data_IF_943101983723
#
_entry.id   IF_943101983723
#
_cell.length_a   1.000
_cell.length_b   1.000
_cell.length_c   1.000
_cell.angle_alpha   90.00
_cell.angle_beta   90.00
_cell.angle_gamma   90.00
#
_symmetry.space_group_name_H-M   'P 1'
#
loop_
_entity.id
_entity.type
_entity.pdbx_description
1 polymer ?
#
# COMPACT_ATOMS: atom_id res chain seq x y z
N UNK A 1 -0.23 -27.99 -21.56
CA UNK A 1 0.09 -27.24 -20.68
C UNK A 1 0.40 -27.61 -18.53
N UNK A 2 1.25 -28.18 -18.11
CA UNK A 2 1.39 -28.65 -16.78
C UNK A 2 1.33 -27.73 -16.42
N UNK A 3 0.14 -27.65 -15.27
CA UNK A 3 -0.60 -26.93 -13.84
C UNK A 3 0.82 -25.98 -13.76
N UNK A 4 0.77 -24.41 -13.32
CA UNK A 4 1.83 -23.66 -12.81
C UNK A 4 3.12 -23.73 -13.86
N UNK A 5 3.25 -24.44 -15.25
CA UNK A 5 4.53 -24.41 -16.03
C UNK A 5 5.18 -23.27 -16.30
N UNK A 6 3.97 -21.93 -16.41
CA UNK A 6 4.18 -21.03 -17.07
C UNK A 6 4.02 -19.85 -16.11
N UNK A 7 5.30 -19.17 -15.78
CA UNK A 7 5.57 -17.98 -14.80
C UNK A 7 4.81 -16.29 -15.16
N UNK A 8 4.47 -16.78 -16.54
CA UNK A 8 3.39 -15.37 -17.29
C UNK A 8 1.85 -15.89 -16.85
N UNK A 9 1.53 -17.03 -16.83
CA UNK A 9 0.15 -17.40 -16.76
C UNK A 9 -0.62 -16.81 -15.49
N UNK A 10 -1.32 -15.95 -15.17
CA UNK A 10 -1.76 -15.60 -14.14
C UNK A 10 -2.38 -16.39 -13.22
N UNK A 11 -2.30 -17.60 -13.30
CA UNK A 11 -3.26 -18.38 -12.93
C UNK A 11 -2.97 -18.46 -11.42
N UNK A 12 -1.79 -18.47 -10.94
CA UNK A 12 -1.15 -18.72 -9.58
C UNK A 12 -1.94 -17.04 -9.36
N UNK A 13 -2.10 -15.80 -9.93
CA UNK A 13 -2.07 -14.63 -9.34
C UNK A 13 -3.96 -14.49 -9.08
N UNK A 14 -4.47 -14.88 -9.95
CA UNK A 14 -5.86 -15.32 -9.53
C UNK A 14 -6.60 -16.07 -8.18
N UNK A 15 -5.42 -16.48 -7.86
CA UNK A 15 -6.36 -17.38 -6.75
C UNK A 15 -5.84 -16.17 -5.44
N UNK A 16 -4.69 -15.34 -5.30
CA UNK A 16 -4.87 -14.84 -4.25
C UNK A 16 -5.95 -13.76 -4.13
N UNK A 17 -6.38 -13.26 -5.28
CA UNK A 17 -7.18 -12.28 -5.41
C UNK A 17 -8.76 -13.05 -5.27
N UNK A 18 -9.26 -14.03 -5.53
CA UNK A 18 -10.26 -14.84 -5.33
C UNK A 18 -10.29 -14.97 -3.43
N UNK A 19 -9.52 -15.59 -3.07
CA UNK A 19 -8.85 -15.47 -1.43
C UNK A 19 -9.82 -14.14 -0.82
N UNK A 20 -9.04 -13.09 -1.18
CA UNK A 20 -9.32 -11.87 -0.43
C UNK A 20 -10.39 -11.20 -0.60
N UNK A 21 -11.53 -11.12 -2.38
CA UNK A 21 -12.54 -10.84 -2.56
C UNK A 21 -13.49 -12.38 -1.51
N UNK A 22 -12.89 -13.34 -1.40
CA UNK A 22 -13.83 -14.32 -0.97
C UNK A 22 -14.25 -13.85 1.15
N UNK A 23 -13.10 -13.18 1.49
CA UNK A 23 -13.13 -12.64 2.75
C UNK A 23 -13.54 -11.31 3.33
N UNK A 24 -13.43 -10.48 1.99
CA UNK A 24 -14.30 -9.33 2.04
C UNK A 24 -15.62 -9.19 1.58
N UNK A 25 -16.00 -10.16 0.65
CA UNK A 25 -17.63 -10.75 0.59
C UNK A 25 -18.27 -11.24 2.24
N UNK A 26 -17.49 -12.42 2.55
CA UNK A 26 -18.14 -12.41 3.59
C UNK A 26 -18.35 -11.61 4.75
N UNK A 27 -16.95 -10.63 4.76
CA UNK A 27 -17.51 -9.84 6.14
C UNK A 27 -18.66 -8.75 5.94
N UNK A 28 -18.94 -8.71 4.70
CA UNK A 28 -19.69 -7.31 4.38
C UNK A 28 -21.46 -8.27 4.52
N UNK A 29 -21.40 -9.70 3.88
CA UNK A 29 -22.81 -10.22 3.88
C UNK A 29 -22.97 -11.11 4.52
N UNK A 30 -21.81 -11.65 5.78
CA UNK A 30 -22.50 -12.84 6.34
C UNK A 30 -22.48 -13.99 5.32
N UNK A 31 -22.62 -13.73 4.07
CA UNK A 31 -22.57 -15.16 3.38
C UNK A 31 -21.54 -15.95 2.86
N UNK A 32 -21.34 -17.07 3.21
CA UNK A 32 -20.19 -18.76 3.30
C UNK A 32 -20.12 -18.87 1.58
N UNK A 33 -20.71 -18.82 0.83
CA UNK A 33 -20.70 -19.19 -0.64
C UNK A 33 -19.70 -19.32 -1.55
N UNK A 34 -19.24 -18.14 -1.50
CA UNK A 34 -17.82 -17.39 -2.02
C UNK A 34 -16.63 -18.05 -1.30
N UNK A 35 -16.57 -17.81 0.21
CA UNK A 35 -15.74 -18.30 0.90
C UNK A 35 -15.05 -19.75 1.14
N UNK A 36 -16.00 -20.60 0.71
CA UNK A 36 -16.41 -22.01 0.42
C UNK A 36 -15.65 -22.56 -0.73
N UNK A 37 -16.18 -21.55 -1.98
CA UNK A 37 -15.14 -21.39 -3.22
C UNK A 37 -13.59 -21.57 -3.00
N UNK A 38 -13.29 -20.17 -2.17
CA UNK A 38 -12.15 -20.04 -2.17
C UNK A 38 -10.97 -20.98 -0.53
N UNK A 39 -11.91 -21.80 0.24
CA UNK A 39 -11.20 -22.56 1.05
C UNK A 39 -10.91 -23.55 0.28
N UNK A 40 -11.69 -24.39 -1.05
CA UNK A 40 -11.05 -25.26 -1.76
C UNK A 40 -10.00 -24.92 -2.46
N UNK A 41 -10.13 -23.40 -2.84
CA UNK A 41 -8.68 -23.40 -3.76
C UNK A 41 -7.51 -22.88 -3.10
N UNK A 42 -8.12 -22.69 -1.56
CA UNK A 42 -6.81 -22.62 -1.01
C UNK A 42 -5.92 -23.80 0.05
N UNK A 43 -7.18 -24.81 -0.13
CA UNK A 43 -6.75 -26.37 0.71
C UNK A 43 -5.88 -26.99 -1.20
N UNK A 44 -6.48 -26.63 -2.16
CA UNK A 44 -5.62 -27.32 -3.45
C UNK A 44 -4.29 -26.83 -3.60
N UNK A 45 -4.18 -25.21 -2.74
CA UNK A 45 -2.66 -24.79 -3.04
C UNK A 45 -1.91 -24.98 -2.02
N UNK A 46 -2.88 -25.54 -0.48
CA UNK A 46 -1.75 -26.80 0.38
C UNK A 46 -0.94 -28.01 -0.39
N UNK A 47 -2.05 -28.42 -0.88
CA UNK A 47 -1.80 -30.02 -1.40
C UNK A 47 -0.72 -29.87 -2.45
N UNK A 48 -0.90 -28.91 -3.70
CA UNK A 48 0.00 -28.52 -4.41
C UNK A 48 1.79 -28.32 -3.86
N UNK A 49 1.70 -27.51 -3.31
CA UNK A 49 2.50 -26.97 -2.53
C UNK A 49 3.55 -28.15 -1.89
N UNK A 50 2.96 -29.23 -1.27
CA UNK A 50 3.54 -30.28 -0.39
C UNK A 50 3.82 -31.60 -1.37
N UNK A 51 3.48 -31.32 -2.86
CA UNK A 51 3.96 -32.57 -3.53
C UNK A 51 4.54 -32.12 -4.90
N UNK A 52 4.68 -30.69 -4.96
CA UNK A 52 5.23 -30.08 -5.93
C UNK A 52 6.80 -30.12 -5.64
N UNK A 53 7.53 -29.99 -6.76
CA UNK A 53 8.85 -30.38 -6.62
C UNK A 53 9.72 -28.79 -6.16
N UNK A 54 10.48 -28.35 -5.83
CA UNK A 54 11.24 -26.89 -5.50
C UNK A 54 10.85 -25.90 -6.80
N UNK A 55 11.35 -26.28 -7.80
CA UNK A 55 10.78 -25.92 -9.40
C UNK A 55 9.69 -25.28 -9.12
N UNK A 56 8.72 -26.40 -8.99
CA UNK A 56 7.49 -26.00 -9.64
C UNK A 56 6.78 -25.03 -8.12
N UNK A 57 7.14 -25.73 -7.18
CA UNK A 57 6.93 -24.55 -6.00
C UNK A 57 7.01 -22.97 -6.45
N UNK A 58 8.37 -22.61 -7.05
CA UNK A 58 9.05 -21.26 -7.04
C UNK A 58 7.60 -20.64 -7.85
N UNK A 59 7.45 -21.32 -9.09
CA UNK A 59 6.42 -21.19 -10.17
C UNK A 59 5.25 -20.34 -10.01
N UNK A 60 4.42 -21.23 -8.84
CA UNK A 60 3.24 -21.06 -8.55
C UNK A 60 3.10 -19.25 -7.11
N UNK A 61 4.48 -19.39 -6.97
CA UNK A 61 4.89 -18.31 -6.08
C UNK A 61 4.16 -17.24 -6.22
N UNK A 62 3.07 -16.42 -6.80
CA UNK A 62 2.43 -15.27 -6.52
C UNK A 62 2.50 -14.49 -5.22
N UNK A 63 2.81 -13.07 -4.91
CA UNK A 63 2.76 -12.20 -4.04
C UNK A 63 1.47 -11.74 -3.79
N UNK A 64 0.58 -12.07 -4.69
CA UNK A 64 -0.96 -11.88 -4.22
C UNK A 64 -1.60 -13.24 -3.33
N UNK A 65 -0.93 -14.17 -3.29
CA UNK A 65 -1.43 -15.45 -2.38
C UNK A 65 -0.84 -14.76 -1.05
N UNK A 66 0.14 -14.30 -0.57
CA UNK A 66 0.67 -13.72 0.86
C UNK A 66 -0.67 -13.33 1.80
N UNK A 67 -1.46 -12.09 0.68
CA UNK A 67 -2.34 -11.68 1.65
C UNK A 67 -3.90 -12.34 1.67
N UNK A 68 -3.78 -13.07 0.01
CA UNK A 68 -5.03 -13.88 0.11
C UNK A 68 -5.13 -14.81 1.07
N UNK A 69 -3.78 -15.54 1.35
CA UNK A 69 -3.46 -16.79 2.37
C UNK A 69 -3.60 -16.24 3.94
N UNK A 70 -3.18 -15.38 4.25
CA UNK A 70 -3.46 -14.50 5.34
C UNK A 70 -4.52 -13.90 5.62
N UNK A 71 -5.51 -13.55 5.05
CA UNK A 71 -7.06 -12.89 4.83
C UNK A 71 -7.62 -14.46 5.40
N UNK A 72 -7.40 -15.74 4.76
CA UNK A 72 -8.39 -16.83 4.89
C UNK A 72 -7.88 -17.15 6.14
N UNK A 73 -7.10 -16.93 6.64
CA UNK A 73 -6.53 -17.12 8.09
C UNK A 73 -7.03 -16.68 8.87
N UNK A 74 -6.95 -15.24 8.62
CA UNK A 74 -7.62 -14.35 10.20
C UNK A 74 -9.04 -14.79 9.81
N UNK A 75 -9.70 -15.02 9.04
CA UNK A 75 -11.28 -15.07 8.72
C UNK A 75 -11.43 -16.14 9.18
N UNK A 76 -10.99 -17.41 9.02
CA UNK A 76 -11.55 -18.93 9.19
C UNK A 76 -10.94 -19.61 10.68
N UNK A 77 -9.83 -18.93 11.00
CA UNK A 77 -8.75 -19.38 12.13
C UNK A 77 -8.15 -20.84 11.63
N UNK A 78 -8.58 -21.05 10.55
CA UNK A 78 -7.64 -22.91 9.82
C UNK A 78 -6.00 -22.40 10.30
N UNK A 79 -4.95 -22.48 10.94
CA UNK A 79 -3.67 -22.68 11.33
C UNK A 79 -3.28 -23.31 10.33
N UNK A 80 -3.78 -24.03 9.28
CA UNK A 80 -2.81 -24.72 7.75
C UNK A 80 -2.59 -23.64 7.04
N UNK A 81 -3.50 -22.31 6.90
CA UNK A 81 -3.59 -21.60 5.95
C UNK A 81 -2.18 -20.93 6.54
N UNK A 82 -2.27 -20.00 7.46
CA UNK A 82 -0.65 -19.54 8.20
C UNK A 82 0.51 -20.36 8.06
N UNK A 83 0.40 -21.89 8.39
CA UNK A 83 1.69 -22.50 7.48
C UNK A 83 1.89 -22.99 6.96
N UNK A 84 0.54 -22.14 5.50
CA UNK A 84 1.02 -22.59 3.84
C UNK A 84 1.94 -21.21 3.53
N UNK A 85 1.15 -20.19 4.33
CA UNK A 85 2.30 -18.51 4.47
C UNK A 85 3.71 -18.56 4.16
N UNK A 86 4.08 -19.40 6.02
CA UNK A 86 5.23 -19.42 6.34
C UNK A 86 6.43 -19.91 5.46
N UNK A 87 5.64 -21.25 5.06
CA UNK A 87 6.58 -22.25 4.28
C UNK A 87 6.60 -21.56 2.69
N UNK A 88 5.93 -20.82 2.41
CA UNK A 88 6.09 -19.80 0.80
C UNK A 88 7.34 -18.92 0.91
N UNK A 89 7.65 -18.52 2.15
CA UNK A 89 8.34 -17.18 2.22
C UNK A 89 9.84 -17.97 2.46
N UNK A 90 9.96 -19.28 3.36
CA UNK A 90 10.89 -19.85 3.36
C UNK A 90 11.23 -20.56 2.41
N UNK A 91 10.51 -21.02 1.49
CA UNK A 91 11.19 -21.56 0.15
C UNK A 91 11.49 -20.61 -1.16
N UNK A 92 10.82 -19.29 -0.73
CA UNK A 92 11.30 -18.31 -2.22
C UNK A 92 12.41 -17.80 -2.05
N UNK A 93 13.47 -17.37 -3.03
CA UNK A 93 14.50 -17.38 -3.43
C UNK A 93 15.35 -18.12 -2.74
N UNK A 94 15.18 -19.57 -2.66
CA UNK A 94 16.07 -21.13 -2.21
C UNK A 94 16.78 -21.41 -3.49
N UNK A 95 16.06 -21.09 -5.18
CA UNK A 95 16.15 -21.46 -5.90
C UNK A 95 16.92 -20.75 -7.11
N UNK A 96 17.49 -21.44 -7.87
CA UNK A 96 17.57 -19.94 -9.13
C UNK A 96 15.98 -19.07 -9.32
N UNK A 97 16.32 -17.43 -9.48
CA UNK A 97 15.13 -16.85 -9.25
C UNK A 97 15.53 -15.43 -10.13
N UNK A 98 14.80 -14.98 -10.46
CA UNK A 98 15.14 -13.22 -10.71
C UNK A 98 14.44 -11.79 -10.14
N UNK A 99 15.61 -11.24 -10.34
CA UNK A 99 14.83 -9.71 -9.59
C UNK A 99 13.98 -9.27 -10.08
N UNK A 100 13.27 -9.77 -11.47
CA UNK A 100 11.60 -9.09 -11.91
C UNK A 100 10.24 -9.88 -10.95
N UNK A 101 10.84 -11.10 -10.40
CA UNK A 101 10.04 -11.63 -9.81
C UNK A 101 10.17 -11.31 -8.14
N UNK A 102 10.96 -10.38 -8.06
CA UNK A 102 11.87 -10.05 -6.65
C UNK A 102 12.04 -11.52 -6.17
N UNK A 103 12.28 -12.55 -6.79
CA UNK A 103 12.99 -13.59 -6.07
C UNK A 103 14.43 -14.65 -6.07
N UNK A 104 15.29 -13.44 -6.72
CA UNK A 104 16.57 -14.36 -6.87
C UNK A 104 17.17 -14.28 -5.80
N UNK A 105 16.86 -13.81 -4.74
CA UNK A 105 17.33 -13.74 -3.38
C UNK A 105 16.37 -14.62 -2.35
N UNK A 106 16.71 -15.05 -1.29
CA UNK A 106 15.78 -15.09 0.12
C UNK A 106 15.51 -13.97 0.69
N UNK A 107 13.79 -14.11 0.88
CA UNK A 107 13.54 -12.49 1.54
C UNK A 107 14.47 -11.94 2.23
N UNK A 108 14.94 -12.33 3.19
CA UNK A 108 15.49 -12.33 4.49
C UNK A 108 16.49 -11.57 4.36
N UNK A 109 17.22 -12.07 3.08
CA UNK A 109 18.21 -11.51 2.53
C UNK A 109 18.64 -10.36 1.77
N UNK A 110 16.97 -9.82 1.48
CA UNK A 110 17.02 -8.48 0.14
C UNK A 110 17.70 -6.99 0.69
N UNK A 111 18.17 -6.24 0.04
CA UNK A 111 18.83 -5.45 0.78
C UNK A 111 18.43 -4.03 -0.29
N UNK A 112 17.92 -4.64 -1.48
CA UNK A 112 17.28 -3.15 -2.72
C UNK A 112 16.27 -3.71 -3.14
N UNK A 113 14.97 -2.97 -3.30
CA UNK A 113 13.70 -3.30 -3.97
C UNK A 113 14.24 -3.02 -5.55
N UNK A 114 14.13 -4.15 -6.34
CA UNK A 114 14.20 -4.17 -7.98
C UNK A 114 13.32 -5.24 -8.43
N UNK A 115 13.03 -5.20 -9.62
CA UNK A 115 12.24 -5.83 -10.69
C UNK A 115 10.96 -4.80 -10.26
N UNK A 116 9.93 -6.13 -10.84
CA UNK A 116 8.51 -5.13 -11.64
C UNK A 116 7.69 -5.05 -9.90
N UNK A 117 7.66 -3.57 -9.84
CA UNK A 117 7.21 -2.81 -9.06
C UNK A 117 5.84 -3.18 -8.12
N UNK A 118 4.70 -3.67 -8.99
CA UNK A 118 3.61 -4.51 -8.62
C UNK A 118 4.04 -6.01 -7.51
N UNK A 119 4.64 -6.67 -8.54
CA UNK A 119 5.16 -8.15 -7.55
C UNK A 119 5.99 -7.66 -6.42
N UNK A 120 6.73 -6.20 -6.38
CA UNK A 120 7.45 -6.41 -5.16
C UNK A 120 6.46 -5.49 -4.09
N UNK A 121 5.58 -4.55 -4.36
CA UNK A 121 5.14 -3.89 -3.41
C UNK A 121 3.72 -5.16 -2.86
N UNK A 122 2.90 -5.82 -3.14
CA UNK A 122 2.51 -7.17 -3.20
C UNK A 122 3.08 -8.09 -2.16
N UNK A 123 4.37 -8.21 -2.03
CA UNK A 123 5.09 -9.13 -1.52
C UNK A 123 5.10 -8.49 -0.57
N UNK A 124 5.67 -6.73 -0.18
CA UNK A 124 5.62 -6.34 0.79
C UNK A 124 4.94 -6.57 1.87
N UNK A 125 3.28 -5.76 1.07
CA UNK A 125 2.31 -6.11 2.02
C UNK A 125 2.24 -7.79 2.63
N UNK A 126 1.85 -8.11 1.67
CA UNK A 126 1.63 -9.80 2.10
C UNK A 126 3.08 -10.31 3.00
N UNK A 127 4.03 -9.79 3.14
CA UNK A 127 4.86 -10.42 4.03
C UNK A 127 4.64 -9.57 5.34
N UNK A 128 3.97 -8.28 5.24
CA UNK A 128 3.92 -7.77 6.45
C UNK A 128 2.74 -8.28 7.33
N UNK A 129 1.98 -8.78 6.50
CA UNK A 129 0.54 -9.56 7.20
C UNK A 129 1.28 -10.79 7.69
N UNK A 130 2.13 -11.52 7.38
CA UNK A 130 3.01 -12.44 7.50
C UNK A 130 3.52 -12.05 9.14
N UNK A 131 4.40 -11.09 9.18
CA UNK A 131 4.30 -11.19 10.23
C UNK A 131 3.58 -10.48 11.17
N UNK A 132 2.47 -9.85 11.32
CA UNK A 132 1.75 -9.67 12.46
C UNK A 132 1.20 -10.93 12.33
N UNK A 133 1.33 -12.15 11.78
CA UNK A 133 0.60 -13.23 12.97
C UNK A 133 1.77 -14.49 13.29
N UNK A 134 3.02 -13.76 13.10
CA UNK A 134 4.08 -14.72 13.52
C UNK A 134 5.09 -13.77 14.40
N UNK A 135 5.45 -12.96 14.52
CA UNK A 135 6.40 -11.82 15.07
C UNK A 135 7.87 -12.00 14.57
N UNK A 136 8.01 -12.95 13.64
CA UNK A 136 9.38 -13.14 12.92
C UNK A 136 9.82 -11.83 12.68
N UNK A 137 10.80 -11.04 14.00
CA UNK A 137 11.71 -9.50 13.36
C UNK A 137 12.56 -9.93 12.16
N UNK A 138 12.86 -11.39 11.83
CA UNK A 138 14.17 -11.19 10.09
C UNK A 138 12.71 -10.31 9.53
N UNK A 139 11.88 -10.57 9.34
CA UNK A 139 11.07 -10.34 8.46
C UNK A 139 10.98 -8.39 8.27
N UNK A 140 10.52 -8.26 9.32
CA UNK A 140 10.21 -6.71 9.58
C UNK A 140 11.62 -5.71 9.46
N UNK A 141 12.61 -6.71 10.04
CA UNK A 141 14.23 -6.08 9.66
C UNK A 141 14.47 -5.35 8.04
N UNK A 142 13.69 -6.64 7.29
CA UNK A 142 13.81 -6.23 5.67
C UNK A 142 13.22 -5.65 4.83
N UNK A 143 11.41 -5.45 5.61
CA UNK A 143 10.50 -4.56 5.32
C UNK A 143 11.01 -2.99 5.31
N UNK A 144 12.02 -2.99 6.68
CA UNK A 144 12.16 -1.55 6.85
C UNK A 144 13.46 -1.42 5.84
N UNK A 145 13.93 -2.08 5.80
CA UNK A 145 15.45 -1.87 4.78
C UNK A 145 14.63 -1.66 3.06
N UNK A 146 13.68 -2.17 2.70
CA UNK A 146 12.83 -2.23 1.44
C UNK A 146 12.00 -1.11 1.65
N UNK A 147 11.09 -0.54 2.28
CA UNK A 147 10.63 0.27 2.74
C UNK A 147 11.39 1.88 2.95
N UNK A 148 12.67 1.49 3.26
CA UNK A 148 13.86 2.66 3.02
C UNK A 148 14.42 3.43 1.55
N UNK A 149 14.86 2.10 1.09
CA UNK A 149 15.04 1.91 -0.30
C UNK A 149 14.12 2.59 -1.11
N UNK A 150 13.03 2.16 -0.91
CA UNK A 150 12.17 2.88 -1.89
C UNK A 150 11.38 4.27 -2.03
N UNK A 151 10.69 4.59 -0.23
CA UNK A 151 10.43 6.35 0.00
C UNK A 151 11.25 6.51 -0.04
N UNK A 152 12.95 6.55 0.16
CA UNK A 152 13.75 7.69 0.41
C UNK A 152 14.41 7.47 -1.44
N UNK A 153 14.67 6.53 -2.26
CA UNK A 153 15.17 7.04 -3.23
C UNK A 153 14.69 6.00 -4.54
N UNK A 154 13.63 5.63 -4.37
CA UNK A 154 12.70 5.30 -5.49
C UNK A 154 11.46 5.41 -6.47
N UNK A 155 11.17 6.50 -4.76
CA UNK A 155 9.48 6.41 -5.60
C UNK A 155 9.58 8.25 -5.84
N UNK A 156 8.58 8.18 -6.95
CA UNK A 156 8.05 9.63 -7.30
C UNK A 156 7.34 10.58 -6.04
N UNK A 157 7.82 11.82 -6.46
CA UNK A 157 6.62 12.90 -5.94
C UNK A 157 5.33 12.26 -5.43
N UNK A 158 4.84 11.73 -6.21
CA UNK A 158 3.78 10.93 -6.62
C UNK A 158 3.37 9.68 -5.36
N UNK A 159 4.22 9.61 -4.91
CA UNK A 159 3.84 8.15 -4.27
C UNK A 159 4.22 7.59 -5.53
N UNK A 160 4.14 7.43 -6.56
CA UNK A 160 4.33 6.83 -7.90
C UNK A 160 5.44 5.60 -7.74
N UNK A 161 5.54 4.13 -8.38
CA UNK A 161 6.34 3.46 -7.67
C UNK A 161 6.28 2.27 -9.11
N UNK A 162 7.92 2.34 -9.86
CA UNK A 162 7.90 1.76 -11.12
C UNK A 162 8.75 2.51 -12.17
N UNK A 163 9.81 2.94 -12.40
CA UNK A 163 10.70 4.05 -13.29
C UNK A 163 10.48 3.25 -14.47
N UNK A 164 10.89 1.92 -14.57
CA UNK A 164 11.09 1.50 -16.40
C UNK A 164 9.95 0.82 -17.03
N UNK A 165 9.89 1.14 -18.20
CA UNK A 165 8.78 -0.24 -18.70
C UNK A 165 9.85 -1.21 -19.09
N UNK A 166 11.01 -1.37 -19.35
CA UNK A 166 11.59 -2.11 -19.76
C UNK A 166 13.13 -1.72 -19.38
N UNK A 167 14.04 -2.32 -18.37
CA UNK A 167 15.49 -2.75 -18.29
C UNK A 167 16.11 -3.56 -17.95
N UNK A 168 17.55 -3.56 -17.46
CA UNK A 168 18.09 -4.39 -16.68
C UNK A 168 18.36 -4.49 -15.01
N UNK A 169 18.47 -5.26 -14.19
CA UNK A 169 19.36 -5.68 -13.12
C UNK A 169 20.38 -6.79 -13.02
N UNK A 170 21.40 -7.08 -12.26
CA UNK A 170 21.62 -5.15 -11.85
C UNK A 170 22.11 -4.57 -12.75
N UNK A 171 22.12 -2.80 -12.87
CA UNK A 171 22.54 -2.14 -13.94
C UNK A 171 23.51 -1.82 -13.58
N UNK A 172 24.32 -1.82 -14.94
CA UNK A 172 26.05 -1.12 -14.86
C UNK A 172 27.25 -1.30 -13.88
N UNK A 173 26.52 -2.34 -13.01
CA UNK A 173 27.98 -3.03 -11.26
C UNK A 173 28.30 -4.63 -11.67
N UNK A 174 27.51 -5.04 -12.74
CA UNK A 174 27.74 -6.21 -12.85
C UNK A 174 29.28 -7.10 -13.83
N UNK A 175 30.23 -7.21 -13.68
CA UNK A 175 31.49 -7.85 -14.41
C UNK A 175 30.97 -8.83 -15.37
N UNK A 176 30.04 -9.83 -14.81
CA UNK A 176 29.62 -11.36 -15.02
C UNK A 176 27.78 -11.00 -15.92
N UNK A 177 28.12 -11.11 -17.41
CA UNK A 177 26.92 -11.04 -17.91
C UNK A 177 25.71 -11.45 -17.67
N UNK A 178 26.14 -12.92 -17.36
CA UNK A 178 24.94 -14.18 -17.26
C UNK A 178 24.25 -13.42 -15.44
N UNK A 179 24.47 -12.76 -15.59
CA UNK A 179 24.21 -12.23 -13.86
C UNK A 179 23.27 -11.22 -13.95
N UNK A 180 22.98 -10.51 -14.80
CA UNK A 180 21.93 -9.14 -15.61
C UNK A 180 21.05 -9.80 -16.42
N UNK A 181 19.83 -9.76 -15.63
CA UNK A 181 18.56 -9.50 -16.10
C UNK A 181 17.81 -8.89 -16.70
N UNK A 182 17.20 -8.84 -17.38
CA UNK A 182 15.89 -8.30 -17.87
C UNK A 182 14.36 -8.36 -16.71
N UNK A 183 14.25 -6.92 -16.58
CA UNK A 183 12.94 -6.40 -15.51
C UNK A 183 12.06 -5.84 -16.89
N UNK A 184 11.04 -5.65 -16.49
CA UNK A 184 9.96 -4.91 -16.97
C UNK A 184 8.76 -4.21 -15.91
N UNK A 185 8.03 -3.19 -16.02
CA UNK A 185 7.35 -2.59 -15.03
C UNK A 185 8.00 -2.05 -13.88
N UNK A 186 9.04 -1.99 -14.05
CA UNK A 186 10.36 -2.15 -12.32
C UNK A 186 10.22 -0.82 -11.80
N UNK A 187 11.09 -1.18 -11.07
CA UNK A 187 12.20 -0.27 -9.98
C UNK A 187 13.68 -0.15 -10.87
N UNK A 188 13.84 1.52 -11.13
CA UNK A 188 15.12 1.21 -11.40
C UNK A 188 16.35 1.15 -10.43
N UNK A 189 17.81 1.83 -10.57
CA UNK A 189 18.59 2.07 -9.74
C UNK A 189 18.12 3.23 -8.39
N UNK A 190 18.44 3.46 -7.58
CA UNK A 190 18.69 4.55 -6.65
C UNK A 190 18.84 5.69 -7.49
N UNK A 191 17.88 6.36 -6.97
CA UNK A 191 17.48 8.11 -7.76
C UNK A 191 17.31 8.06 -9.30
N UNK A 192 16.93 6.79 -9.62
CA UNK A 192 16.64 7.21 -11.48
C UNK A 192 14.76 7.54 -11.69
N UNK A 193 14.61 8.05 -11.80
CA UNK A 193 13.33 8.78 -11.78
C UNK A 193 13.08 9.52 -12.89
N UNK A 194 12.44 9.19 -13.97
CA UNK A 194 12.98 9.65 -15.34
C UNK A 194 11.12 10.36 -15.13
N UNK A 195 11.03 11.31 -15.78
CA UNK A 195 9.54 11.91 -15.52
C UNK A 195 8.52 11.45 -16.57
N UNK A 196 9.12 11.75 -18.06
CA UNK A 196 8.59 11.09 -19.46
C UNK A 196 8.34 9.57 -19.79
N UNK A 197 9.09 9.05 -19.17
CA UNK A 197 8.95 7.52 -19.36
C UNK A 197 8.94 6.43 -17.76
N UNK A 198 8.16 7.72 -17.08
CA UNK A 198 7.83 7.19 -15.82
C UNK A 198 6.54 6.00 -15.63
N UNK A 199 6.92 4.62 -15.91
CA UNK A 199 6.33 3.57 -15.57
C UNK A 199 4.43 3.72 -14.58
N UNK A 200 5.29 4.43 -13.78
CA UNK A 200 4.20 4.24 -12.35
C UNK A 200 2.85 3.65 -12.70
N UNK A 201 3.13 1.99 -12.88
CA UNK A 201 1.83 1.37 -13.29
C UNK A 201 0.26 1.71 -11.61
N UNK A 202 -0.42 1.78 -11.86
CA UNK A 202 -1.42 2.01 -11.11
C UNK A 202 -1.69 1.29 -9.91
N UNK A 203 -1.76 -0.10 -10.45
CA UNK A 203 -1.07 -1.32 -9.67
C UNK A 203 0.08 -1.52 -8.79
N UNK A 204 1.20 -0.59 -8.72
CA UNK A 204 2.08 -0.38 -7.90
C UNK A 204 1.93 0.16 -7.27
N UNK A 205 1.41 1.27 -7.74
CA UNK A 205 1.22 2.63 -6.40
C UNK A 205 -0.10 1.96 -5.78
N UNK A 206 -1.05 1.01 -5.92
CA UNK A 206 -2.33 0.75 -4.82
C UNK A 206 -1.65 -0.72 -4.14
N UNK A 207 -0.10 -1.03 -4.45
CA UNK A 207 0.69 -1.95 -4.01
C UNK A 207 1.36 -0.88 -2.69
N UNK A 208 1.84 -0.31 -3.20
CA UNK A 208 2.73 1.05 -1.86
C UNK A 208 1.39 1.26 -1.12
N UNK A 209 0.21 1.67 -1.21
CA UNK A 209 -0.98 1.99 -0.66
C UNK A 209 -1.19 0.47 0.81
N UNK A 210 -1.16 -0.42 -0.09
CA UNK A 210 -1.43 -1.77 0.86
C UNK A 210 -0.27 -1.76 1.79
N UNK A 211 0.99 -2.01 1.32
CA UNK A 211 2.04 -1.92 2.15
C UNK A 211 2.47 -1.14 3.13
N UNK A 212 1.95 0.48 3.41
CA UNK A 212 2.20 1.28 3.71
C UNK A 212 1.29 1.19 5.04
N UNK A 213 -0.11 0.66 4.66
CA UNK A 213 -1.04 0.55 5.46
C UNK A 213 -0.64 -0.56 6.46
N UNK A 214 -0.26 -1.76 5.99
CA UNK A 214 0.35 -3.06 6.91
C UNK A 214 1.52 -2.29 7.80
N UNK A 215 2.27 -1.59 7.32
CA UNK A 215 3.76 -0.89 8.19
C UNK A 215 2.95 -0.04 9.07
N UNK A 216 2.06 0.81 8.67
CA UNK A 216 0.98 1.46 9.89
C UNK A 216 0.31 0.63 11.05
N UNK A 217 -0.30 0.04 10.34
CA UNK A 217 -0.99 -1.16 11.75
C UNK A 217 0.10 -1.36 12.69
N UNK A 218 1.30 -2.12 11.48
CA UNK A 218 2.47 -2.68 12.80
C UNK A 218 2.82 -2.10 13.70
N UNK A 219 3.40 -0.50 13.25
CA UNK A 219 3.93 0.05 13.97
C UNK A 219 3.78 1.22 14.93
N UNK A 220 2.24 1.50 14.49
CA UNK A 220 1.57 3.00 14.61
C UNK A 220 2.57 4.37 14.32
N UNK A 221 3.27 4.34 13.47
CA UNK A 221 4.21 5.10 12.64
C UNK A 221 3.36 5.98 11.52
N UNK A 222 3.39 7.35 12.33
CA UNK A 222 2.38 8.33 11.33
C UNK A 222 3.28 8.53 9.56
N UNK A 223 4.40 8.20 9.56
CA UNK A 223 4.76 8.25 7.90
C UNK A 223 4.63 7.40 7.45
N UNK A 224 4.40 6.24 7.98
CA UNK A 224 3.59 4.99 6.78
C UNK A 224 2.21 5.77 6.13
N UNK A 225 1.44 6.62 7.54
CA UNK A 225 0.47 6.80 6.93
C UNK A 225 0.74 8.34 6.00
N UNK A 226 1.32 8.96 5.53
CA UNK A 226 2.04 10.19 4.99
C UNK A 226 2.13 9.78 3.44
N UNK A 227 2.64 8.17 3.58
CA UNK A 227 3.53 7.65 2.17
C UNK A 227 1.68 7.29 1.22
N UNK A 228 0.88 6.94 2.58
CA UNK A 228 -0.34 5.90 1.57
C UNK A 228 -1.45 7.17 1.73
N UNK A 229 -1.70 8.32 1.90
CA UNK A 229 -2.10 9.94 1.79
C UNK A 229 -1.42 9.93 0.37
N UNK A 230 0.24 10.61 0.19
CA UNK A 230 0.13 10.70 -0.78
C UNK A 230 0.04 9.37 -1.95
N UNK A 231 -0.27 8.24 -1.95
CA UNK A 231 0.01 7.86 -2.79
C UNK A 231 -1.94 7.46 -3.47
N UNK A 232 -2.50 7.84 -2.46
CA UNK A 232 -4.21 8.20 -2.58
C UNK A 232 -4.50 8.83 -3.82
N UNK A 233 -3.89 10.11 -3.11
CA UNK A 233 -4.29 11.36 -3.96
C UNK A 233 -4.04 12.10 -5.01
N UNK A 234 -2.64 10.95 -5.29
CA UNK A 234 -1.84 11.42 -6.19
C UNK A 234 -1.22 10.57 -7.10
N UNK A 235 -1.13 8.86 -6.86
CA UNK A 235 -0.77 7.85 -7.53
C UNK A 235 -1.78 6.61 -7.99
N UNK A 236 -2.91 6.80 -7.04
CA UNK A 236 -4.22 6.25 -7.57
C UNK A 236 -5.36 6.40 -7.76
N UNK A 237 -5.64 7.90 -6.87
CA UNK A 237 -6.23 8.62 -8.21
C UNK A 237 -6.45 9.46 -9.49
N UNK A 238 -5.44 9.30 -9.96
CA UNK A 238 -5.09 9.96 -11.05
C UNK A 238 -5.47 8.95 -11.44
N UNK A 239 -5.53 7.56 -11.34
CA UNK A 239 -5.48 6.03 -12.51
C UNK A 239 -6.80 6.25 -13.08
N UNK A 240 -7.90 7.18 -12.45
CA UNK A 240 -9.24 7.66 -12.90
C UNK A 240 -9.57 8.57 -13.14
N UNK A 241 -10.88 8.94 -15.00
CA UNK A 241 -11.20 10.54 -14.50
C UNK A 241 -12.00 10.52 -13.85
N UNK A 242 -12.38 11.70 -13.77
CA UNK A 242 -13.16 12.51 -13.13
C UNK A 242 -14.67 12.11 -13.12
N UNK A 243 -15.05 11.28 -14.33
CA UNK A 243 -16.06 10.71 -14.91
C UNK A 243 -16.50 9.28 -14.10
N UNK A 244 -14.89 8.54 -13.74
CA UNK A 244 -14.83 7.34 -13.29
C UNK A 244 -15.14 6.40 -14.41
N UNK A 245 -15.10 6.70 -15.90
CA UNK A 245 -15.15 5.50 -17.02
C UNK A 245 -14.21 5.12 -17.57
N UNK A 246 -13.16 5.93 -17.32
CA UNK A 246 -11.57 5.81 -18.45
C UNK A 246 -10.41 6.03 -17.05
N UNK A 247 -9.51 5.21 -17.34
CA UNK A 247 -8.69 4.31 -16.76
C UNK A 247 -7.10 4.89 -17.25
N UNK A 248 -5.62 4.81 -16.08
CA UNK A 248 -4.69 5.12 -16.60
C UNK A 248 -4.06 3.45 -16.62
N UNK A 249 -3.35 2.96 -17.30
CA UNK A 249 -2.40 2.25 -16.93
C UNK A 249 -0.94 2.67 -16.53
N UNK A 250 -0.06 3.46 -16.73
CA UNK A 250 0.52 3.89 -16.72
C UNK A 250 0.67 5.21 -15.95
N UNK A 251 1.35 5.84 -14.84
CA UNK A 251 0.96 7.10 -14.28
C UNK A 251 2.41 8.44 -14.83
N UNK A 252 2.75 9.06 -16.17
CA UNK A 252 3.82 10.02 -15.57
C UNK A 252 3.77 10.83 -15.30
N UNK A 253 4.63 11.28 -15.30
CA UNK A 253 5.30 12.51 -14.68
C UNK A 253 5.36 14.08 -15.49
N UNK A 254 5.46 13.47 -16.60
CA UNK A 254 5.68 14.57 -17.92
C UNK A 254 5.01 14.10 -18.53
N UNK A 255 4.53 14.73 -19.87
CA UNK A 255 3.62 14.27 -21.06
C UNK A 255 4.03 15.62 -22.36
N UNK A 256 3.95 14.63 -23.32
CA UNK A 256 4.53 15.47 -24.88
C UNK A 256 2.88 15.07 -25.78
N UNK A 257 2.67 16.05 -26.63
CA UNK A 257 2.10 15.74 -27.92
C UNK A 257 2.53 15.26 -29.23
N UNK A 258 4.16 15.06 -29.05
CA UNK A 258 5.15 15.10 -29.97
C UNK A 258 6.47 14.17 -29.46
N UNK A 259 5.86 13.04 -28.86
CA UNK A 259 7.11 11.86 -28.99
C UNK A 259 8.03 11.95 -30.21
N UNK A 260 9.40 11.34 -29.99
CA UNK A 260 9.99 10.86 -31.08
C UNK A 260 10.01 9.06 -30.80
N UNK A 261 9.17 8.97 -30.26
CA UNK A 261 9.14 7.12 -30.22
C UNK A 261 7.74 6.88 -29.73
N UNK A 262 7.20 5.81 -29.40
CA UNK A 262 5.91 5.30 -29.09
C UNK A 262 6.18 3.87 -27.30
N UNK A 263 5.51 5.11 -26.31
CA UNK A 263 5.55 4.28 -25.29
C UNK A 263 4.54 3.16 -25.22
N UNK A 264 4.59 2.02 -24.85
CA UNK A 264 3.13 1.33 -24.08
C UNK A 264 2.65 1.84 -23.48
N UNK A 265 1.21 2.05 -23.96
CA UNK A 265 0.10 2.46 -22.83
C UNK A 265 0.13 3.87 -22.90
N UNK A 266 0.66 4.69 -24.00
CA UNK A 266 0.80 6.56 -24.10
C UNK A 266 -0.88 6.76 -24.38
N UNK A 267 -1.25 7.95 -24.54
CA UNK A 267 -2.15 8.68 -25.39
C UNK A 267 -3.47 8.98 -24.19
N UNK A 268 -2.61 8.52 -22.60
CA UNK A 268 -4.60 9.07 -21.47
C UNK A 268 -5.31 7.74 -21.56
N UNK A 269 -6.20 8.41 -20.48
CA UNK A 269 -6.95 7.59 -19.90
C UNK A 269 -7.90 6.82 -20.91
N UNK A 270 -8.05 5.41 -20.83
CA UNK A 270 -8.75 4.73 -21.59
C UNK A 270 -10.18 3.95 -20.90
N UNK A 271 -11.28 3.54 -21.57
CA UNK A 271 -12.37 3.26 -21.21
C UNK A 271 -11.96 1.66 -20.87
N UNK A 272 -11.20 0.83 -21.77
CA UNK A 272 -11.10 -0.59 -21.60
C UNK A 272 -9.27 -0.57 -22.21
N UNK A 273 -8.64 -1.12 -21.32
CA UNK A 273 -7.35 -1.53 -21.11
C UNK A 273 -7.06 -2.85 -21.78
N UNK A 274 -7.15 -3.31 -23.05
CA UNK A 274 -7.49 -4.58 -23.69
C UNK A 274 -6.12 -5.30 -23.17
N UNK A 275 -4.97 -5.16 -23.33
CA UNK A 275 -4.27 -6.25 -23.02
C UNK A 275 -3.67 -6.59 -21.67
N UNK A 276 -4.10 -5.63 -20.79
CA UNK A 276 -4.18 -5.50 -19.18
C UNK A 276 -4.87 -4.66 -18.39
N UNK A 277 -6.45 -5.20 -18.40
CA UNK A 277 -7.40 -4.68 -17.71
C UNK A 277 -7.44 -4.91 -16.12
N UNK A 278 -6.40 -5.34 -15.36
CA UNK A 278 -6.24 -5.62 -14.08
C UNK A 278 -5.77 -3.97 -13.05
N UNK A 279 -5.57 -3.44 -13.67
CA UNK A 279 -5.44 -1.75 -12.78
C UNK A 279 -6.77 -1.02 -12.63
N UNK A 280 -7.98 -1.04 -13.92
CA UNK A 280 -9.38 -0.57 -13.64
C UNK A 280 -10.02 -1.41 -12.56
N UNK A 281 -10.62 -2.04 -12.29
CA UNK A 281 -11.07 -3.07 -11.19
C UNK A 281 -10.69 -2.96 -9.81
N UNK A 282 -9.23 -2.61 -10.04
CA UNK A 282 -8.13 -2.39 -9.19
C UNK A 282 -8.52 -1.36 -8.28
N UNK A 283 -8.19 -0.24 -9.32
CA UNK A 283 -8.67 0.73 -8.40
C UNK A 283 -10.08 1.24 -7.94
N UNK A 284 -11.09 0.98 -9.13
CA UNK A 284 -12.47 1.18 -8.72
C UNK A 284 -12.43 0.07 -7.17
N UNK A 285 -12.34 -1.03 -6.62
CA UNK A 285 -12.19 -1.23 -5.47
C UNK A 285 -11.23 -0.38 -4.37
N UNK A 286 -10.51 -0.11 -4.69
CA UNK A 286 -9.62 0.67 -3.64
C UNK A 286 -9.83 2.14 -3.43
N UNK A 287 -11.03 2.72 -4.36
CA UNK A 287 -11.52 3.71 -4.26
C UNK A 287 -12.78 4.01 -3.12
N UNK A 288 -13.28 2.48 -3.59
CA UNK A 288 -14.53 2.25 -3.04
C UNK A 288 -14.52 1.98 -1.26
N UNK A 289 -13.08 1.51 -1.21
CA UNK A 289 -12.09 0.90 -0.02
C UNK A 289 -11.67 2.02 0.71
N UNK A 290 -11.21 3.18 0.52
CA UNK A 290 -10.80 4.39 0.96
C UNK A 290 -11.20 4.54 2.61
N UNK A 291 -12.68 4.42 2.87
CA UNK A 291 -13.32 4.33 4.15
C UNK A 291 -12.40 3.63 5.47
N UNK A 292 -11.58 2.35 5.25
CA UNK A 292 -11.29 1.97 5.77
C UNK A 292 -9.96 2.04 6.19
N UNK A 293 -9.57 3.07 5.36
CA UNK A 293 -7.76 3.59 6.04
C UNK A 293 -7.95 5.09 6.87
N UNK A 294 -9.07 5.64 6.90
CA UNK A 294 -9.16 6.74 8.02
C UNK A 294 -8.83 6.68 9.23
N UNK A 295 -9.20 5.63 10.17
CA UNK A 295 -9.00 5.62 11.21
C UNK A 295 -8.23 4.01 11.81
N UNK A 296 -7.74 4.43 12.78
CA UNK A 296 -7.58 3.12 13.75
C UNK A 296 -7.46 2.89 15.06
N UNK A 297 -8.21 1.59 15.66
CA UNK A 297 -9.04 1.60 16.92
C UNK A 297 -7.19 0.67 17.88
N UNK A 298 -6.72 1.06 18.52
CA UNK A 298 -6.04 0.03 19.50
C UNK A 298 -6.36 0.60 20.87
N UNK A 299 -5.92 -0.75 21.65
CA UNK A 299 -6.26 -0.23 22.98
C UNK A 299 -5.81 0.98 23.78
N UNK A 300 -5.09 1.99 23.54
CA UNK A 300 -4.66 3.21 23.66
C UNK A 300 -5.70 4.42 23.39
N UNK A 301 -6.59 3.70 22.05
CA UNK A 301 -7.79 5.02 21.57
C UNK A 301 -7.65 4.92 19.70
N UNK A 302 -8.08 6.17 19.40
CA UNK A 302 -8.83 6.37 18.02
C UNK A 302 -7.33 6.90 17.74
N UNK A 303 -6.79 6.40 16.08
CA UNK A 303 -6.16 7.03 15.40
C UNK A 303 -6.43 7.66 14.29
N UNK A 304 -6.91 9.18 14.01
CA UNK A 304 -6.96 9.69 12.85
C UNK A 304 -6.18 9.31 11.23
N UNK A 305 -6.09 8.77 10.99
CA UNK A 305 -4.72 8.62 9.79
C UNK A 305 -5.29 9.43 9.12
N UNK A 306 -6.38 9.47 8.21
CA UNK A 306 -6.89 10.39 7.29
C UNK A 306 -8.62 11.45 7.41
N UNK A 307 -7.93 12.42 6.62
CA UNK A 307 -8.66 13.79 6.92
C UNK A 307 -9.50 13.50 5.75
N UNK A 308 -11.05 13.90 6.22
CA UNK A 308 -11.99 14.34 5.17
C UNK A 308 -13.65 14.05 5.75
N UNK A 309 -14.49 14.53 5.22
CA UNK A 309 -15.48 14.78 6.07
C UNK A 309 -16.32 13.26 6.20
N UNK A 310 -16.88 12.88 7.42
CA UNK A 310 -17.12 11.34 7.42
C UNK A 310 -18.09 11.68 9.04
N UNK A 311 -18.34 10.30 8.72
CA UNK A 311 -18.95 9.42 10.08
C UNK A 311 -18.12 8.34 10.29
N UNK A 312 -17.94 8.50 12.22
CA UNK A 312 -17.26 7.01 12.75
C UNK A 312 -18.15 6.95 13.72
N UNK A 313 -19.11 5.44 13.62
CA UNK A 313 -19.35 4.71 14.34
C UNK A 313 -18.88 2.98 14.90
N UNK A 314 -18.63 3.02 16.35
CA UNK A 314 -17.37 2.05 16.35
C UNK A 314 -17.46 2.24 18.04
N UNK A 315 -17.30 0.87 18.14
CA UNK A 315 -16.62 0.24 19.71
C UNK A 315 -15.36 0.03 20.07
N UNK A 316 -14.74 0.60 21.25
CA UNK A 316 -13.08 0.26 21.74
C UNK A 316 -13.43 -0.77 22.10
N UNK A 317 -12.07 -1.40 22.48
CA UNK A 317 -11.75 -2.64 23.17
C UNK A 317 -12.31 -3.27 24.17
N UNK A 318 -12.94 -2.11 25.20
CA UNK A 318 -13.40 -2.09 26.21
C UNK A 318 -15.22 -2.41 26.11
N UNK A 319 -15.13 -2.05 25.11
CA UNK A 319 -17.33 -2.28 24.63
C UNK A 319 -17.07 -0.82 24.80
N UNK A 320 -17.00 0.18 25.44
CA UNK A 320 -17.41 1.56 25.06
C UNK A 320 -17.97 1.76 23.86
N UNK A 321 -19.21 2.23 23.67
CA UNK A 321 -19.56 3.43 22.19
C UNK A 321 -19.08 4.47 22.15
N UNK A 322 -19.21 4.83 21.01
CA UNK A 322 -18.16 6.25 20.47
C UNK A 322 -18.65 6.51 18.81
N UNK A 323 -19.45 7.49 18.68
CA UNK A 323 -19.55 8.25 17.56
C UNK A 323 -19.27 9.71 17.26
N UNK A 324 -18.29 9.82 16.11
CA UNK A 324 -17.87 10.63 16.13
C UNK A 324 -17.97 11.16 14.46
N UNK A 325 -18.07 12.74 13.84
CA UNK A 325 -18.67 13.33 13.05
C UNK A 325 -16.95 14.21 12.42
N UNK A 326 -16.54 14.18 11.66
CA UNK A 326 -15.63 14.71 10.64
C UNK A 326 -16.47 15.78 9.88
N UNK A 327 -15.82 16.99 10.13
CA UNK A 327 -16.41 18.26 8.74
C UNK A 327 -15.17 18.77 9.00
N UNK A 328 -14.56 18.97 7.59
CA UNK A 328 -13.46 19.98 6.64
C UNK A 328 -13.65 19.64 5.23
N UNK A 329 -12.86 20.88 5.21
CA UNK A 329 -12.51 20.88 3.63
C UNK A 329 -11.61 20.46 3.33
N UNK A 330 -11.14 19.71 3.93
CA UNK A 330 -9.61 18.24 3.27
C UNK A 330 -9.77 18.02 2.19
N UNK A 331 -8.96 17.89 1.09
CA UNK A 331 -7.88 18.51 1.22
C UNK A 331 -7.73 20.02 0.76
N UNK A 332 -8.68 20.83 0.51
CA UNK A 332 -8.62 22.11 -0.06
C UNK A 332 -8.25 22.98 0.83
N UNK A 333 -8.32 22.54 2.15
CA UNK A 333 -7.72 23.24 3.42
C UNK A 333 -7.69 22.60 4.62
N UNK A 334 -6.61 23.13 5.55
CA UNK A 334 -5.93 22.23 6.89
C UNK A 334 -6.88 22.22 8.00
N UNK A 335 -8.14 22.98 8.14
CA UNK A 335 -9.08 22.78 8.92
C UNK A 335 -9.76 21.43 9.24
N UNK A 336 -10.24 21.08 10.42
CA UNK A 336 -10.47 19.35 10.42
C UNK A 336 -11.42 19.59 11.82
N UNK A 337 -12.88 19.63 11.84
CA UNK A 337 -13.26 19.65 13.02
C UNK A 337 -14.08 18.29 13.24
N UNK A 338 -13.49 17.55 14.57
CA UNK A 338 -14.37 16.22 14.81
C UNK A 338 -15.67 16.68 16.05
N UNK A 339 -16.42 16.03 15.84
CA UNK A 339 -17.61 16.45 16.90
C UNK A 339 -17.41 15.07 17.92
N UNK A 340 -17.84 14.92 19.02
CA UNK A 340 -18.15 14.13 19.78
C UNK A 340 -19.97 13.39 19.42
N UNK A 341 -20.35 12.34 19.04
CA UNK A 341 -21.98 12.51 18.92
C UNK A 341 -22.12 12.03 20.14
N UNK A 342 -21.77 10.80 20.56
CA UNK A 342 -21.69 9.71 21.29
C UNK A 342 -20.65 9.24 21.98
N UNK A 343 -20.56 9.16 23.22
CA UNK A 343 -19.44 8.52 24.15
C UNK A 343 -20.33 7.89 25.46
N UNK A 344 -19.89 6.57 25.70
CA UNK A 344 -19.75 5.64 26.68
C UNK A 344 -18.70 5.24 27.66
N UNK A 345 -18.74 5.35 28.87
CA UNK A 345 -17.60 4.73 29.05
C UNK A 345 -16.37 5.83 29.71
N UNK A 346 -15.19 5.23 29.57
CA UNK A 346 -14.21 6.17 29.94
C UNK A 346 -13.71 6.48 28.35
N UNK A 347 -13.50 7.95 28.61
CA UNK A 347 -12.66 8.49 27.09
C UNK A 347 -11.49 8.45 26.96
N UNK A 348 -11.38 8.00 25.14
CA UNK A 348 -10.66 7.28 24.79
C UNK A 348 -9.20 8.68 24.67
N UNK A 349 -7.92 7.62 24.34
CA UNK A 349 -7.25 9.01 23.81
C UNK A 349 -7.37 9.29 22.47
N UNK A 350 -7.34 10.59 21.79
CA UNK A 350 -7.60 10.90 20.45
C UNK A 350 -5.81 10.80 19.75
N UNK A 351 -5.62 10.37 19.03
CA UNK A 351 -4.69 10.59 17.80
C UNK A 351 -4.68 11.06 16.86
N UNK A 352 -4.26 12.39 16.65
CA UNK A 352 -4.67 13.10 15.54
C UNK A 352 -3.25 13.23 14.75
N UNK A 353 -3.50 12.36 13.27
CA UNK A 353 -1.90 12.48 12.56
C UNK A 353 -1.57 14.19 12.49
N UNK A 354 -0.39 14.58 12.24
CA UNK A 354 0.45 15.40 12.15
C UNK A 354 1.37 15.44 10.69
N UNK A 355 0.63 15.68 9.61
CA UNK A 355 1.30 14.97 8.53
C UNK A 355 2.76 15.88 8.25
N UNK A 356 3.72 14.94 7.55
CA UNK A 356 5.33 15.32 7.19
C UNK A 356 5.13 16.74 6.72
N UNK A 357 4.08 17.06 5.42
CA UNK A 357 4.30 18.27 4.79
C UNK A 357 4.11 19.80 5.81
N UNK A 358 3.32 19.21 6.72
CA UNK A 358 2.78 20.25 8.07
C UNK A 358 3.49 21.05 8.60
N UNK A 359 4.17 22.42 8.66
CA UNK A 359 4.98 22.93 9.37
C UNK A 359 4.45 23.86 10.97
N UNK A 360 3.29 23.67 10.89
CA UNK A 360 2.15 24.98 12.02
C UNK A 360 1.41 23.98 12.16
N UNK A 361 0.65 23.43 13.36
CA UNK A 361 -0.88 23.49 13.36
C UNK A 361 -1.03 23.65 15.13
N UNK A 362 -2.21 24.14 15.16
CA UNK A 362 -2.78 24.19 16.45
C UNK A 362 -3.80 23.12 17.03
N UNK A 363 -4.19 23.34 17.86
CA UNK A 363 -5.87 22.74 18.72
C UNK A 363 -6.55 23.46 19.68
N UNK A 364 -8.09 23.33 19.05
CA UNK A 364 -9.14 23.93 19.80
C UNK A 364 -9.49 22.97 20.42
N UNK A 365 -10.11 23.15 21.49
CA UNK A 365 -11.40 22.28 22.21
C UNK A 365 -12.59 23.40 22.87
N UNK A 366 -13.84 23.15 22.05
CA UNK A 366 -14.56 23.90 22.28
C UNK A 366 -14.76 25.45 22.18
N UNK A 367 -13.76 25.23 21.38
CA UNK A 367 -13.47 27.60 20.71
C UNK A 367 -12.37 27.59 21.62
N UNK A 368 -11.39 27.29 22.91
CA UNK A 368 -10.52 27.43 23.46
C UNK A 368 -9.28 27.15 22.80
N UNK A 369 -8.73 27.87 22.88
CA UNK A 369 -6.71 27.08 22.34
C UNK A 369 -6.30 26.16 23.22
N UNK A 370 -6.29 24.68 22.96
CA UNK A 370 -5.54 23.67 23.55
C UNK A 370 -4.43 23.58 24.12
N UNK A 371 -3.90 23.81 22.42
CA UNK A 371 -2.23 23.97 22.23
C UNK A 371 -2.32 24.22 21.16
N UNK A 372 -0.53 25.32 21.23
CA UNK A 372 -0.30 25.91 20.16
C UNK A 372 0.72 25.60 19.49
N UNK A 373 1.27 25.96 18.37
CA UNK A 373 2.44 25.53 17.77
C UNK A 373 2.77 24.01 17.84
N UNK A 374 1.83 23.34 17.36
CA UNK A 374 2.50 21.92 17.22
C UNK A 374 3.51 21.63 16.10
N UNK A 375 4.48 21.47 16.43
CA UNK A 375 5.54 21.20 15.23
C UNK A 375 5.69 19.63 14.74
N UNK A 376 5.12 19.64 13.70
CA UNK A 376 5.09 18.38 12.87
C UNK A 376 6.01 17.15 12.14
N UNK A 377 6.01 16.47 12.23
CA UNK A 377 7.16 15.06 11.72
C UNK A 377 7.06 14.29 11.70
N UNK A 378 5.76 14.19 10.69
CA UNK A 378 5.28 12.74 10.52
C UNK A 378 5.16 11.76 11.67
N UNK A 379 4.16 12.36 12.57
CA UNK A 379 3.73 11.82 14.24
C UNK A 379 2.21 12.01 14.45
N UNK A 380 2.06 10.89 15.03
CA UNK A 380 0.44 11.36 15.96
C UNK A 380 0.97 12.32 17.39
N UNK A 381 -0.33 13.69 17.51
CA UNK A 381 -0.14 13.97 18.52
C UNK A 381 -1.52 13.55 19.41
N UNK A 382 -0.82 12.86 20.17
CA UNK A 382 -1.68 12.34 21.23
C UNK A 382 -2.73 13.64 22.16
N UNK A 383 -4.37 13.53 22.35
CA UNK A 383 -4.94 14.59 23.03
C UNK A 383 -5.68 13.45 23.93
N UNK A 384 -5.14 13.43 25.15
CA UNK A 384 -5.68 13.11 26.23
C UNK A 384 -6.95 13.96 26.89
N UNK A 385 -8.23 13.22 27.23
CA UNK A 385 -9.48 14.25 27.55
C UNK A 385 -10.46 14.06 28.20
N UNK A 386 -11.52 14.28 29.11
CA UNK A 386 -12.64 13.62 28.66
C UNK A 386 -13.71 14.08 28.57
N UNK A 387 -14.00 13.32 27.24
CA UNK A 387 -15.05 13.44 26.05
C UNK A 387 -16.25 13.38 26.68
N UNK A 388 -17.34 14.22 25.75
CA UNK A 388 -18.71 14.13 26.21
C UNK A 388 -19.04 14.66 25.14
N UNK A 389 -20.33 14.17 24.74
CA UNK A 389 -21.51 14.42 23.89
C UNK A 389 -21.31 15.61 23.40
N UNK A 390 -21.19 16.28 22.56
CA UNK A 390 -21.32 17.99 22.13
C UNK A 390 -19.85 18.49 21.79
N UNK A 391 -19.06 18.07 22.51
CA UNK A 391 -17.37 18.78 22.33
C UNK A 391 -17.16 18.61 21.12
N UNK A 392 -16.06 19.81 20.66
CA UNK A 392 -15.71 19.83 19.71
C UNK A 392 -13.96 20.13 19.74
N UNK A 393 -13.38 19.04 18.84
CA UNK A 393 -11.68 19.42 18.80
C UNK A 393 -11.94 19.98 17.39
N UNK A 394 -10.89 20.89 17.00
CA UNK A 394 -10.41 21.81 16.07
C UNK A 394 -9.01 21.47 15.94
N UNK A 395 -8.29 20.39 14.95
CA UNK A 395 -7.57 20.89 14.26
C UNK A 395 -6.85 21.62 13.39
N UNK A 396 -6.18 22.62 13.22
CA UNK A 396 -5.57 23.54 12.18
C UNK A 396 -4.51 23.69 11.81
N UNK A 397 -3.95 23.21 10.34
CA UNK A 397 -3.14 22.91 9.73
C UNK A 397 -2.82 23.52 8.81
N UNK A 398 -1.58 24.43 8.90
CA UNK A 398 -0.86 25.45 7.82
C UNK A 398 -0.74 24.49 6.35
N UNK A 399 -1.22 24.97 5.24
CA UNK A 399 -1.13 24.47 4.18
C UNK A 399 -0.71 25.38 3.07
N UNK A 400 0.10 25.93 3.09
CA UNK A 400 0.73 27.01 2.09
C UNK A 400 1.11 26.26 1.01
N UNK A 401 1.08 27.08 -0.05
CA UNK A 401 1.79 26.34 -1.82
C UNK A 401 3.58 26.33 -0.89
N UNK A 402 3.85 25.03 -1.28
CA UNK A 402 5.64 24.53 -1.26
C UNK A 402 6.06 24.34 -2.28
N UNK A 403 7.15 25.10 -2.22
CA UNK A 403 8.28 24.83 -3.65
C UNK A 403 9.37 22.92 -3.11
N UNK A 404 9.16 21.99 -4.23
CA UNK A 404 10.19 21.30 -3.70
C UNK A 404 11.15 21.00 -5.22
N UNK A 405 12.31 20.47 -4.18
CA UNK A 405 13.37 19.90 -4.66
C UNK A 405 13.72 18.43 -4.17
N UNK A 406 14.21 17.97 -4.94
CA UNK A 406 14.61 16.58 -5.12
C UNK A 406 16.09 16.20 -4.87
N UNK A 407 16.69 15.60 -4.14
CA UNK A 407 17.79 14.94 -3.99
C UNK A 407 18.65 15.09 -5.43
N UNK A 408 20.06 15.50 -5.22
CA UNK A 408 20.43 16.46 -6.12
C UNK A 408 20.89 14.82 -7.05
N UNK A 409 20.87 13.47 -6.40
CA UNK A 409 21.33 12.43 -7.12
C UNK A 409 20.05 12.08 -8.20
N UNK A 410 18.85 12.48 -8.35
CA UNK A 410 17.94 12.73 -9.09
C UNK A 410 18.45 13.34 -10.14
N UNK A 411 19.19 13.02 -11.32
CA UNK A 411 19.26 13.24 -12.24
C UNK A 411 18.09 14.81 -13.12
N UNK A 412 16.87 13.56 -13.02
CA UNK A 412 15.84 13.71 -14.15
C UNK A 412 15.37 14.83 -13.75
N UNK A 413 15.40 15.39 -12.33
CA UNK A 413 14.71 16.68 -11.64
C UNK A 413 15.59 17.22 -11.12
N UNK A 414 17.12 17.56 -11.59
CA UNK A 414 18.03 18.35 -11.18
C UNK A 414 17.68 19.96 -11.42
N UNK A 415 17.87 20.74 -10.28
CA UNK A 415 17.34 22.25 -10.80
C UNK A 415 16.65 22.36 -11.22
N UNK A 416 14.73 21.86 -10.48
CA UNK A 416 13.57 21.99 -10.73
C UNK A 416 13.05 21.71 -9.41
N UNK A 417 11.95 22.51 -9.34
CA UNK A 417 10.91 22.21 -8.49
C UNK A 417 9.34 21.98 -8.58
#
# INVERSE_FOLDING_TARGET
TKMFDDKLSFEAYNFGHLMTAACVHYRATGKKSLLEVARKATDFLINFYNLASPEQARNAICPSHYMGIIEMYRTTKDERYLALAKKLIDVRGTVEGTDDNSDRAPFREMNKVVGHAVRANYLFAGVADVYAETGDQSLMNTLNKMWDNVTNRKMYITGGCGALYDGVSVDGTSYKPDTVQKIHQAYGRDYQLPNFSAHNETCANIGNVLWNWRMLQLTGEARYADVLELALYNSVLSGVDLGGSKFFYTNPLAATAKYPYHLRWEGGRQEYIRLSNCCPPNTVRTVAEVSNYMYSISEKGIYFNLYGGNTLKTSLHDGAKIELEQTTGYPWNGNVVVTIKEMTGNAPFLYFRLPGWCKQASIKINGKVAVENLVPGAQYFELAGKWKKGDKIELDMDMPAVLMESNPLVEETNNRV
#
